data_IF_472747443952
#
_entry.id   IF_472747443952
#
_cell.length_a   1.000
_cell.length_b   1.000
_cell.length_c   1.000
_cell.angle_alpha   90.00
_cell.angle_beta   90.00
_cell.angle_gamma   90.00
#
_symmetry.space_group_name_H-M   'P 1'
#
loop_
_entity.id
_entity.type
_entity.pdbx_description
1 polymer ?
#
# COMPACT_ATOMS: atom_id res chain seq x y z
N UNK A 1 6.35 25.06 7.42
CA UNK A 1 5.03 25.13 6.65
C UNK A 1 4.24 25.91 7.09
N UNK A 2 3.93 27.62 6.03
CA UNK A 2 2.71 28.32 6.83
C UNK A 2 1.55 27.78 6.63
N UNK A 3 0.61 27.45 7.71
CA UNK A 3 -0.49 26.70 7.53
C UNK A 3 -1.25 28.66 7.79
N UNK A 4 -2.82 28.30 7.38
CA UNK A 4 -3.43 29.60 7.52
C UNK A 4 -4.80 29.30 7.91
N UNK A 5 -5.25 30.02 8.68
CA UNK A 5 -7.02 29.86 9.26
C UNK A 5 -7.99 29.79 7.91
N UNK A 6 -8.76 28.73 7.86
CA UNK A 6 -9.95 28.45 6.45
C UNK A 6 -8.67 27.82 5.56
N UNK A 7 -7.71 27.24 5.56
CA UNK A 7 -7.05 26.64 4.43
C UNK A 7 -7.89 25.27 4.71
N UNK A 8 -7.94 24.79 3.42
CA UNK A 8 -8.23 23.12 3.31
C UNK A 8 -7.05 22.48 3.97
N UNK A 9 -7.57 21.40 4.27
CA UNK A 9 -6.30 20.90 4.89
C UNK A 9 -6.55 18.94 5.18
N UNK A 10 -5.94 18.20 4.62
CA UNK A 10 -5.78 16.74 5.58
C UNK A 10 -4.80 16.73 6.97
N UNK A 11 -5.39 15.51 7.13
CA UNK A 11 -4.34 15.16 8.78
C UNK A 11 -3.91 13.69 8.79
N UNK A 12 -2.51 13.63 8.41
CA UNK A 12 -1.64 12.55 8.42
C UNK A 12 -2.26 12.01 9.81
N UNK A 13 -2.78 10.41 9.92
CA UNK A 13 -3.37 9.63 10.79
C UNK A 13 -2.22 9.04 12.05
N UNK A 14 -0.97 9.69 11.54
CA UNK A 14 0.29 9.34 12.38
C UNK A 14 0.23 9.93 13.86
N UNK A 15 0.30 9.28 15.13
CA UNK A 15 1.32 10.03 16.24
C UNK A 15 2.57 9.69 16.41
N UNK A 16 3.20 10.21 16.98
CA UNK A 16 4.95 10.06 17.26
C UNK A 16 5.39 11.04 17.88
N UNK A 17 6.52 11.10 18.80
CA UNK A 17 6.97 12.16 19.57
C UNK A 17 7.55 13.00 19.16
N UNK A 18 8.10 13.53 17.90
CA UNK A 18 9.08 14.26 17.22
C UNK A 18 10.31 14.97 17.56
N UNK A 19 10.84 13.99 18.78
CA UNK A 19 12.09 14.33 18.90
C UNK A 19 12.82 13.12 19.30
N UNK A 20 12.35 12.24 19.55
CA UNK A 20 13.38 11.14 19.67
C UNK A 20 14.48 10.39 18.28
N UNK A 21 15.72 10.33 18.41
CA UNK A 21 16.48 9.91 17.31
C UNK A 21 16.01 9.24 15.87
N UNK A 22 14.72 8.31 15.96
CA UNK A 22 14.24 7.89 15.23
C UNK A 22 13.06 9.03 14.50
N UNK A 23 12.48 9.22 15.04
CA UNK A 23 11.58 10.62 14.39
C UNK A 23 12.59 11.99 13.97
N UNK A 24 14.02 12.46 14.31
CA UNK A 24 14.52 13.17 13.72
C UNK A 24 15.32 12.90 12.50
N UNK A 25 15.39 11.65 12.26
CA UNK A 25 15.98 10.47 11.07
C UNK A 25 14.98 10.54 10.24
N UNK A 26 14.05 10.92 10.19
CA UNK A 26 12.86 10.96 9.33
C UNK A 26 11.96 9.77 9.36
N UNK A 27 11.94 8.90 10.14
CA UNK A 27 11.62 7.24 11.14
C UNK A 27 10.88 6.92 11.42
N UNK A 28 9.47 7.85 11.65
CA UNK A 28 8.65 8.13 12.76
C UNK A 28 7.96 6.93 12.75
N UNK A 29 7.71 5.92 11.41
CA UNK A 29 7.04 4.80 12.01
C UNK A 29 8.11 3.77 12.88
N UNK A 30 9.13 4.35 13.05
CA UNK A 30 9.65 3.50 14.48
C UNK A 30 10.04 4.03 15.60
N UNK A 31 9.46 5.22 15.85
CA UNK A 31 9.11 5.67 16.95
C UNK A 31 8.89 5.03 17.86
N UNK A 32 9.06 4.73 19.06
CA UNK A 32 8.37 4.33 20.64
C UNK A 32 6.91 4.20 21.11
N UNK A 33 6.54 5.80 20.61
CA UNK A 33 5.63 6.59 20.84
C UNK A 33 4.67 6.52 19.34
N UNK A 34 5.09 5.58 18.79
CA UNK A 34 4.24 5.63 17.59
C UNK A 34 2.56 5.02 17.51
N UNK A 35 1.77 5.42 17.23
CA UNK A 35 0.40 5.13 17.03
C UNK A 35 -0.34 5.40 16.12
N UNK A 36 -1.77 5.12 15.48
CA UNK A 36 -2.70 5.69 14.66
C UNK A 36 -3.95 6.12 15.55
N UNK A 37 -3.62 7.70 14.88
CA UNK A 37 -4.94 8.56 15.37
C UNK A 37 -6.43 7.81 15.34
N UNK A 38 -7.15 7.32 16.62
CA UNK A 38 -8.18 6.80 16.53
C UNK A 38 -7.96 5.14 17.48
N UNK A 39 -6.09 5.01 17.62
CA UNK A 39 -6.09 3.66 18.19
C UNK A 39 -4.79 4.26 19.07
N UNK A 40 -5.29 4.24 20.08
CA UNK A 40 -4.23 5.32 21.50
C UNK A 40 -4.26 6.49 21.87
N UNK A 41 -4.57 7.40 20.72
CA UNK A 41 -5.02 8.64 21.01
C UNK A 41 -6.84 8.86 20.35
N UNK A 42 -7.00 10.01 20.57
CA UNK A 42 -8.53 10.36 19.58
C UNK A 42 -8.18 10.54 18.43
N UNK A 43 -9.35 10.52 18.07
CA UNK A 43 -9.42 10.43 16.29
C UNK A 43 -9.87 11.61 15.75
N UNK A 44 -10.48 10.74 14.28
CA UNK A 44 -11.08 12.31 13.50
C UNK A 44 -13.06 12.52 13.38
N UNK A 45 -13.02 11.55 14.32
CA UNK A 45 -14.65 11.66 14.44
C UNK A 45 -15.27 12.68 15.78
N UNK A 46 -15.09 13.77 14.95
CA UNK A 46 -15.27 15.31 16.03
C UNK A 46 -15.08 15.90 15.25
N UNK A 47 -15.98 17.59 15.27
CA UNK A 47 -16.25 18.92 15.11
C UNK A 47 -15.21 19.34 14.84
N UNK A 48 -13.90 19.23 15.60
CA UNK A 48 -12.48 19.78 15.86
C UNK A 48 -11.53 18.72 16.28
N UNK A 49 -10.23 18.82 15.93
CA UNK A 49 -9.59 18.02 16.11
C UNK A 49 -8.28 18.65 16.56
N UNK A 50 -7.16 18.65 17.66
CA UNK A 50 -5.98 19.43 17.67
C UNK A 50 -4.73 18.60 17.46
N UNK A 51 -4.32 18.94 16.12
CA UNK A 51 -2.96 18.05 16.03
C UNK A 51 -1.61 18.76 15.61
N UNK A 52 -0.61 18.10 15.84
CA UNK A 52 0.88 18.72 15.66
C UNK A 52 0.84 19.18 14.06
N UNK A 53 1.33 20.28 14.12
CA UNK A 53 1.33 21.15 12.61
C UNK A 53 2.19 19.94 11.90
N UNK A 54 3.02 19.66 11.95
CA UNK A 54 3.62 18.56 10.97
C UNK A 54 2.86 17.32 10.28
N UNK A 55 1.80 17.02 11.13
CA UNK A 55 0.57 16.26 11.15
C UNK A 55 -0.75 16.98 9.74
N UNK A 56 -0.25 17.84 9.15
CA UNK A 56 -1.13 18.99 8.72
C UNK A 56 -1.01 19.46 7.64
N UNK A 57 -1.28 18.61 6.31
CA UNK A 57 -0.97 18.78 5.20
C UNK A 57 -2.01 19.37 4.24
N UNK A 58 -1.60 20.42 3.48
CA UNK A 58 -2.02 21.34 2.32
C UNK A 58 -2.93 20.48 1.34
N UNK A 59 -4.72 20.55 1.12
CA UNK A 59 -5.19 20.00 -0.04
C UNK A 59 -5.05 20.89 -1.39
N UNK A 60 -4.92 20.31 -2.21
CA UNK A 60 -4.79 21.16 -3.40
C UNK A 60 -6.03 21.24 -4.20
N UNK A 61 -6.54 22.44 -4.49
CA UNK A 61 -8.16 22.47 -4.55
C UNK A 61 -8.67 21.68 -5.70
N UNK A 62 -8.28 20.95 -6.75
CA UNK A 62 -8.62 20.01 -7.45
C UNK A 62 -9.32 18.65 -6.60
N UNK A 63 -8.77 18.51 -5.54
CA UNK A 63 -9.50 17.43 -4.97
C UNK A 63 -10.55 17.92 -4.11
N UNK A 64 -11.69 17.19 -3.84
CA UNK A 64 -12.48 17.07 -3.29
C UNK A 64 -11.94 16.57 -1.50
N UNK A 65 -12.76 17.30 -0.65
CA UNK A 65 -12.59 16.54 0.81
C UNK A 65 -12.58 15.07 1.02
N UNK A 66 -13.46 13.81 0.32
CA UNK A 66 -13.76 12.98 0.03
C UNK A 66 -12.19 12.09 -0.76
N UNK A 67 -11.88 12.73 -1.65
CA UNK A 67 -11.09 12.03 -2.26
C UNK A 67 -9.63 12.24 -1.53
N UNK A 68 -9.30 13.52 -0.93
CA UNK A 68 -8.02 13.74 0.45
C UNK A 68 -8.02 12.62 1.61
N UNK A 69 -8.99 12.94 1.99
CA UNK A 69 -9.06 12.01 3.42
C UNK A 69 -8.95 10.24 2.68
N UNK A 70 -9.21 10.21 1.23
CA UNK A 70 -8.99 8.40 1.08
C UNK A 70 -7.44 8.21 0.92
N UNK A 71 -7.17 9.23 0.62
CA UNK A 71 -5.39 9.31 0.47
C UNK A 71 -4.22 8.94 1.54
N UNK A 72 -4.22 9.39 2.93
CA UNK A 72 -3.65 9.61 4.15
C UNK A 72 -2.93 7.77 4.12
N UNK A 73 -3.75 7.02 4.67
CA UNK A 73 -3.30 5.94 5.46
C UNK A 73 -2.74 4.58 3.93
N UNK A 74 -3.67 4.72 3.14
CA UNK A 74 -3.21 3.60 1.69
C UNK A 74 -2.19 3.89 1.15
N UNK A 75 -2.14 5.62 0.17
CA UNK A 75 -0.87 5.55 -0.29
C UNK A 75 0.50 5.74 0.67
N UNK A 76 0.70 6.26 2.01
CA UNK A 76 1.78 6.00 2.77
C UNK A 76 2.04 4.58 3.45
N UNK A 77 1.17 3.77 3.25
CA UNK A 77 1.37 2.12 3.23
C UNK A 77 2.28 1.45 1.99
N UNK A 78 1.47 2.02 1.19
CA UNK A 78 1.46 1.22 -0.42
C UNK A 78 3.06 2.08 -0.85
N UNK A 79 3.43 3.65 -0.47
CA UNK A 79 4.62 4.47 -0.80
C UNK A 79 5.79 3.63 0.00
N UNK A 80 5.15 3.30 1.65
CA UNK A 80 6.65 2.73 2.67
C UNK A 80 6.93 1.04 2.13
N UNK A 81 5.86 0.47 1.91
CA UNK A 81 6.14 -0.92 0.98
C UNK A 81 6.75 -0.97 -0.25
N UNK A 82 6.41 -0.20 -0.98
CA UNK A 82 7.14 -0.48 -2.33
C UNK A 82 8.37 0.93 -2.36
N UNK A 83 8.69 1.56 -1.72
CA UNK A 83 9.88 2.43 -1.71
C UNK A 83 10.51 2.24 -0.71
N UNK A 84 10.18 2.09 0.68
CA UNK A 84 10.98 2.27 1.75
C UNK A 84 11.34 0.52 2.15
N UNK A 85 10.62 -0.11 1.61
CA UNK A 85 11.03 -2.20 2.02
C UNK A 85 11.50 -2.62 0.45
N UNK A 86 10.65 -2.63 -0.34
CA UNK A 86 11.11 -3.25 -1.82
C UNK A 86 11.91 -2.62 -2.23
N UNK A 87 12.13 -1.33 -2.06
CA UNK A 87 13.50 -0.48 -3.26
C UNK A 87 12.79 -0.40 -4.46
N UNK A 88 11.26 -0.65 -5.18
CA UNK A 88 11.00 -0.05 -6.62
C UNK A 88 11.42 0.74 -7.04
N UNK A 89 12.11 0.13 -8.79
CA UNK A 89 12.74 0.51 -9.57
C UNK A 89 11.95 0.63 -10.96
N UNK A 90 12.11 1.36 -11.93
CA UNK A 90 11.54 1.32 -13.04
C UNK A 90 11.68 0.42 -14.10
N UNK A 91 10.93 -0.81 -14.84
CA UNK A 91 11.02 -1.16 -15.25
C UNK A 91 11.03 -2.98 -14.91
N UNK A 92 10.69 -3.16 -13.58
CA UNK A 92 10.45 -4.07 -12.64
C UNK A 92 8.81 -4.41 -13.00
N UNK A 93 8.52 -5.65 -12.51
CA UNK A 93 7.26 -6.40 -12.30
C UNK A 93 6.72 -5.92 -11.15
N UNK A 94 5.50 -5.70 -10.71
CA UNK A 94 5.21 -6.18 -9.14
C UNK A 94 3.36 -6.39 -9.53
N UNK A 95 3.29 -7.63 -8.54
CA UNK A 95 2.14 -8.38 -8.64
C UNK A 95 1.44 -7.77 -6.95
N UNK A 96 0.42 -7.30 -7.28
CA UNK A 96 -0.74 -6.47 -6.70
C UNK A 96 -1.44 -7.21 -6.06
N UNK A 97 -1.57 -7.88 -4.78
CA UNK A 97 -2.29 -8.97 -4.54
C UNK A 97 -4.00 -8.02 -3.82
N UNK A 98 -4.97 -8.43 -3.95
CA UNK A 98 -6.41 -7.85 -3.55
C UNK A 98 -6.40 -6.11 -4.31
N UNK A 99 -6.37 -6.55 -5.70
CA UNK A 99 -6.55 -4.99 -6.60
C UNK A 99 -7.37 -3.59 -5.90
N UNK A 100 -8.74 -3.84 -5.17
CA UNK A 100 -9.35 -3.09 -5.11
C UNK A 100 -9.52 -2.89 -3.27
N UNK A 101 -8.63 -3.33 -2.40
CA UNK A 101 -8.19 -2.75 -1.37
C UNK A 101 -7.86 -1.44 -1.54
N UNK A 102 -7.88 -0.47 -0.45
CA UNK A 102 -7.13 0.41 -0.64
C UNK A 102 -5.69 0.56 -0.77
N UNK A 103 -4.92 -0.09 -0.11
CA UNK A 103 -3.87 -0.81 -0.29
C UNK A 103 -3.23 -1.29 -1.60
N UNK A 104 -4.01 -1.97 -2.48
CA UNK A 104 -4.29 -2.55 -3.67
C UNK A 104 -4.30 -1.15 -4.57
N UNK A 105 -5.18 -0.73 -4.72
CA UNK A 105 -5.55 0.72 -5.66
C UNK A 105 -4.39 1.29 -5.56
N UNK A 106 -4.01 1.50 -4.41
CA UNK A 106 -2.48 3.00 -4.37
C UNK A 106 -1.60 2.15 -4.64
N UNK A 107 -1.14 0.80 -4.15
CA UNK A 107 0.01 -0.29 -4.65
C UNK A 107 -0.31 0.14 -6.61
N UNK A 108 -0.92 -0.49 -7.01
CA UNK A 108 -1.06 -0.57 -8.91
C UNK A 108 -1.13 1.19 -9.04
N UNK A 109 -1.21 2.09 -8.37
CA UNK A 109 -0.65 3.55 -8.98
C UNK A 109 0.57 4.10 -9.14
N UNK A 110 1.28 3.53 -7.79
CA UNK A 110 2.48 4.01 -7.49
C UNK A 110 3.53 3.33 -8.64
N UNK A 111 3.03 1.16 -8.52
CA UNK A 111 3.91 1.18 -9.35
C UNK A 111 3.79 1.30 -11.05
N UNK A 112 2.51 1.72 -11.32
CA UNK A 112 2.91 2.63 -12.49
C UNK A 112 3.60 4.26 -12.95
N UNK A 113 3.31 4.61 -11.76
CA UNK A 113 4.18 5.64 -11.60
C UNK A 113 5.80 5.78 -11.68
N UNK A 114 6.08 4.82 -10.91
CA UNK A 114 7.45 3.95 -11.16
C UNK A 114 7.78 3.36 -12.64
N UNK A 115 7.17 3.72 -13.16
CA UNK A 115 6.96 2.74 -14.79
C UNK A 115 7.51 1.52 -14.78
N UNK A 116 6.66 0.49 -13.95
CA UNK A 116 6.56 -1.05 -13.57
C UNK A 116 5.28 -1.67 -14.35
N UNK A 117 5.81 -3.00 -14.84
CA UNK A 117 4.76 -4.02 -15.24
C UNK A 117 3.92 -4.04 -14.21
N UNK A 118 2.76 -4.19 -13.70
CA UNK A 118 1.89 -4.52 -12.55
C UNK A 118 0.41 -5.66 -13.35
N UNK A 119 0.93 -6.78 -12.39
CA UNK A 119 -0.20 -7.65 -12.41
C UNK A 119 -1.05 -7.34 -11.08
N UNK A 120 -2.10 -7.96 -11.12
CA UNK A 120 -3.02 -7.08 -10.05
C UNK A 120 -4.03 -8.84 -9.78
N UNK A 121 -4.37 -8.87 -8.76
CA UNK A 121 -5.20 -9.70 -8.33
C UNK A 121 -6.78 -9.21 -8.32
N UNK A 122 -7.86 -9.71 -8.94
CA UNK A 122 -9.00 -9.84 -8.70
C UNK A 122 -10.28 -10.63 -8.61
N UNK A 123 -11.50 -10.88 -8.21
CA UNK A 123 -12.07 -12.05 -8.01
C UNK A 123 -13.27 -11.67 -8.87
N UNK A 124 -13.52 -10.24 -9.10
CA UNK A 124 -15.12 -10.35 -10.17
C UNK A 124 -14.63 -9.54 -10.91
N UNK A 125 -15.38 -9.65 -12.01
CA UNK A 125 -15.70 -8.95 -13.15
C UNK A 125 -15.17 -7.34 -13.30
N UNK A 126 -15.84 -6.67 -12.53
CA UNK A 126 -16.18 -5.36 -11.84
C UNK A 126 -14.57 -4.77 -11.36
N UNK A 127 -14.17 -5.70 -10.16
CA UNK A 127 -12.86 -5.05 -9.76
C UNK A 127 -12.02 -5.77 -10.76
N UNK A 128 -12.13 -6.97 -11.97
CA UNK A 128 -10.90 -6.46 -12.67
C UNK A 128 -10.83 -5.27 -13.45
N UNK A 129 -12.30 -5.17 -14.19
CA UNK A 129 -12.42 -3.61 -14.66
C UNK A 129 -11.38 -2.26 -14.06
N UNK A 130 -11.85 -1.97 -12.92
CA UNK A 130 -10.88 -1.32 -12.50
C UNK A 130 -9.81 -1.15 -11.72
N UNK A 131 -9.11 -2.35 -11.93
CA UNK A 131 -7.58 -2.62 -11.50
C UNK A 131 -7.18 -2.35 -13.14
N UNK A 132 -7.23 -2.50 -13.97
CA UNK A 132 -7.10 -2.42 -15.86
C UNK A 132 -7.45 -0.62 -15.45
N UNK A 133 -8.48 -0.56 -15.46
CA UNK A 133 -8.46 1.29 -15.13
C UNK A 133 -7.59 2.26 -14.51
N UNK A 134 -7.11 1.33 -13.50
CA UNK A 134 -6.50 2.09 -12.66
C UNK A 134 -4.71 1.67 -13.27
N UNK A 135 -4.50 0.85 -13.76
CA UNK A 135 -3.74 1.23 -14.39
C UNK A 135 -2.50 -0.52 -14.35
N UNK A 136 -3.30 -1.55 -14.12
CA UNK A 136 -2.91 -2.77 -13.93
C UNK A 136 -2.52 -3.69 -15.54
N UNK A 137 -1.22 -3.87 -16.38
CA UNK A 137 -1.57 -4.31 -17.04
C UNK A 137 -1.84 -5.91 -17.58
N UNK A 138 -1.70 -6.18 -16.37
CA UNK A 138 -2.40 -7.72 -16.23
C UNK A 138 -3.36 -8.44 -14.76
N UNK A 139 -4.56 -8.70 -14.96
CA UNK A 139 -5.29 -9.28 -14.01
C UNK A 139 -5.56 -10.98 -13.96
N UNK A 140 -5.16 -11.37 -12.41
CA UNK A 140 -5.74 -12.19 -12.51
C UNK A 140 -6.52 -12.81 -11.55
N UNK A 141 -7.46 -13.92 -11.97
CA UNK A 141 -8.85 -13.85 -11.07
C UNK A 141 -8.49 -15.24 -9.81
N UNK A 142 -8.14 -14.72 -9.46
CA UNK A 142 -7.56 -16.00 -8.00
C UNK A 142 -8.96 -16.85 -7.50
N UNK A 143 -10.25 -16.47 -7.59
CA UNK A 143 -10.97 -17.66 -7.67
C UNK A 143 -11.05 -18.83 -8.95
N UNK A 144 -10.81 -18.72 -10.36
CA UNK A 144 -10.79 -19.39 -11.05
C UNK A 144 -9.52 -19.95 -11.24
N UNK A 145 -8.54 -19.69 -10.81
CA UNK A 145 -6.79 -19.38 -11.48
C UNK A 145 -5.72 -19.33 -10.28
N UNK A 146 -5.15 -20.33 -10.35
CA UNK A 146 -3.57 -20.07 -9.79
C UNK A 146 -2.59 -18.81 -9.48
N UNK A 147 -2.87 -17.97 -8.71
CA UNK A 147 -1.54 -16.70 -8.94
C UNK A 147 -0.53 -16.90 -9.43
N UNK A 148 -0.17 -18.09 -8.78
CA UNK A 148 1.49 -18.14 -9.29
C UNK A 148 1.85 -18.93 -11.07
N UNK A 149 0.37 -19.93 -10.86
CA UNK A 149 0.83 -20.33 -12.52
C UNK A 149 0.31 -18.73 -13.61
N UNK A 150 -0.59 -18.26 -13.37
CA UNK A 150 -0.72 -17.25 -14.53
C UNK A 150 0.53 -16.57 -14.10
N UNK A 151 0.95 -15.97 -13.21
CA UNK A 151 2.23 -14.89 -12.86
C UNK A 151 3.14 -15.51 -13.63
N UNK A 152 3.65 -16.70 -13.51
CA UNK A 152 4.26 -17.88 -14.43
C UNK A 152 4.48 -17.76 -16.20
N UNK A 153 2.62 -17.64 -16.16
CA UNK A 153 2.70 -17.70 -17.94
C UNK A 153 3.01 -16.06 -18.51
N UNK A 154 2.59 -15.12 -17.57
CA UNK A 154 2.90 -13.43 -17.81
C UNK A 154 4.18 -13.12 -17.71
N UNK A 155 4.88 -13.86 -17.16
CA UNK A 155 6.49 -13.19 -17.02
C UNK A 155 7.00 -14.19 -18.20
N UNK A 156 6.78 -15.36 -18.69
CA UNK A 156 7.82 -16.48 -19.03
C UNK A 156 8.68 -17.14 -18.77
N UNK A 157 7.91 -17.90 -17.34
CA UNK A 157 8.17 -17.95 -15.87
C UNK A 157 9.79 -17.93 -15.03
N UNK A 158 9.89 -16.69 -15.40
CA UNK A 158 10.86 -15.76 -14.58
C UNK A 158 10.20 -15.22 -12.94
N UNK A 159 8.87 -14.98 -12.79
CA UNK A 159 8.40 -14.67 -11.52
C UNK A 159 8.77 -13.02 -12.07
N UNK A 160 7.74 -12.52 -10.79
CA UNK A 160 7.87 -11.04 -10.46
C UNK A 160 9.18 -10.35 -9.15
N UNK A 161 9.46 -9.03 -9.49
CA UNK A 161 9.98 -8.61 -8.55
C UNK A 161 9.59 -8.29 -7.51
N UNK A 162 9.00 -7.78 -7.31
CA UNK A 162 7.97 -7.67 -5.93
C UNK A 162 6.45 -8.13 -5.86
N UNK A 163 6.52 -8.33 -4.88
CA UNK A 163 5.43 -8.94 -4.31
C UNK A 163 4.49 -7.78 -3.09
N UNK A 164 3.24 -7.42 -3.44
CA UNK A 164 2.54 -6.67 -2.44
C UNK A 164 1.42 -7.55 -1.73
N UNK A 165 2.03 -8.42 -0.48
CA UNK A 165 1.05 -9.07 0.00
C UNK A 165 0.07 -7.97 1.34
N UNK A 166 -0.62 -8.58 1.53
CA UNK A 166 -1.89 -8.08 2.45
C UNK A 166 -2.76 -9.18 3.41
N UNK A 167 -2.81 -9.86 2.35
CA UNK A 167 -4.30 -11.43 2.35
C UNK A 167 -3.74 -11.71 3.18
N UNK A 168 -2.41 -12.34 3.59
CA UNK A 168 -1.85 -13.32 4.59
C UNK A 168 -2.12 -14.95 4.04
N UNK A 169 -3.02 -15.69 5.08
CA UNK A 169 -2.64 -17.15 5.30
C UNK A 169 -2.90 -17.63 3.95
N UNK A 170 -4.18 -17.15 2.88
CA UNK A 170 -4.67 -18.04 2.41
C UNK A 170 -3.93 -17.53 1.00
N UNK A 171 -3.18 -16.38 0.95
CA UNK A 171 -2.27 -15.92 -0.53
C UNK A 171 -0.53 -16.33 -0.31
N UNK A 172 -0.50 -16.57 1.00
CA UNK A 172 1.10 -16.35 1.14
C UNK A 172 1.97 -17.26 0.20
N UNK A 173 1.48 -18.91 0.22
CA UNK A 173 2.46 -19.81 -0.56
C UNK A 173 2.27 -19.15 -2.32
N UNK A 174 1.34 -19.00 -2.54
CA UNK A 174 0.79 -18.29 -4.35
C UNK A 174 1.61 -17.29 -4.37
N UNK A 175 2.32 -16.44 -3.33
CA UNK A 175 2.78 -15.05 -3.28
C UNK A 175 4.09 -15.53 -3.42
N UNK A 176 4.66 -16.12 -2.65
CA UNK A 176 6.35 -16.69 -2.91
C UNK A 176 6.82 -17.27 -3.93
N UNK A 177 5.68 -18.40 -4.76
CA UNK A 177 5.80 -18.87 -5.95
C UNK A 177 5.92 -18.03 -6.96
N UNK A 178 5.41 -17.05 -6.64
CA UNK A 178 5.14 -15.97 -7.70
C UNK A 178 6.48 -15.14 -8.02
N UNK A 179 7.41 -14.54 -6.63
CA UNK A 179 8.58 -14.75 -6.83
C UNK A 179 9.62 -15.08 -7.88
N UNK A 180 10.89 -13.99 -8.65
CA UNK A 180 11.70 -15.03 -9.25
C UNK A 180 12.50 -14.51 -8.31
N UNK A 181 14.07 -15.44 -8.66
CA UNK A 181 15.14 -15.52 -7.74
C UNK A 181 15.25 -14.01 -7.27
N UNK A 182 15.41 -13.81 -5.97
CA UNK A 182 15.96 -12.46 -5.16
C UNK A 182 14.78 -11.13 -5.47
N UNK A 183 13.71 -12.11 -5.89
CA UNK A 183 12.46 -10.96 -6.20
C UNK A 183 12.58 -10.90 -4.27
N UNK A 184 11.50 -9.78 -3.88
CA UNK A 184 10.84 -9.49 -2.71
C UNK A 184 9.45 -9.00 -2.40
N UNK A 185 8.77 -10.33 -1.16
CA UNK A 185 7.75 -10.06 -0.46
C UNK A 185 7.75 -9.45 0.59
N UNK A 186 6.93 -8.23 0.28
CA UNK A 186 6.40 -7.37 1.48
C UNK A 186 5.17 -7.22 1.93
N UNK A 187 5.01 -7.14 2.93
CA UNK A 187 3.44 -7.44 3.86
C UNK A 187 3.19 -6.07 4.71
N UNK A 188 2.32 -5.78 4.68
CA UNK A 188 1.54 -4.74 5.50
C UNK A 188 0.53 -5.10 6.47
N UNK A 189 -0.40 -6.69 6.19
CA UNK A 189 -1.43 -6.83 6.92
C UNK A 189 -1.47 -8.36 6.34
N UNK A 190 -2.56 -9.27 7.51
CA UNK A 190 -2.86 -10.37 7.00
C UNK A 190 -4.22 -10.58 7.21
N UNK A 191 -5.05 -9.98 6.43
CA UNK A 191 -6.42 -10.15 6.89
C UNK A 191 -7.40 -11.92 6.42
N UNK A 192 -6.69 -12.64 6.28
CA UNK A 192 -6.92 -14.50 5.90
C UNK A 192 -6.48 -14.58 7.29
N UNK A 193 -6.05 -14.22 7.71
CA UNK A 193 -4.42 -14.56 9.13
C UNK A 193 -3.36 -14.74 8.81
N UNK A 194 -2.39 -14.49 10.39
CA UNK A 194 -1.10 -14.29 10.46
C UNK A 194 -0.40 -14.91 10.36
N UNK A 195 -0.67 -16.36 10.35
CA UNK A 195 -0.17 -17.60 10.72
C UNK A 195 -0.15 -17.99 9.23
N UNK A 196 1.55 -18.15 8.73
CA UNK A 196 1.81 -18.89 7.71
C UNK A 196 2.79 -19.75 7.48
N UNK A 197 2.76 -20.97 7.20
CA UNK A 197 4.06 -22.40 6.80
C UNK A 197 4.89 -21.87 5.76
N UNK A 198 6.10 -21.71 6.04
CA UNK A 198 7.42 -21.73 4.57
C UNK A 198 7.74 -22.72 4.93
N UNK A 199 8.14 -23.38 2.96
CA UNK A 199 8.15 -24.50 2.92
C UNK A 199 9.85 -24.15 2.41
N UNK A 200 10.51 -24.33 2.94
CA UNK A 200 12.15 -23.87 2.22
C UNK A 200 12.88 -25.30 1.40
#
# INVERSE_FOLDING_TARGET
>A
CGITAGQRVLIAPMHFCNHCEKCTAGLQNQCREFTVRGNGVDGGNCELIAVPQVCVIPIQDSLSFDEAASVPLVFLTAWQMLTGRAGIRPGQTVLVLGANSGVGIAGIQLAKMFQCTVIATAAVERKEQLARELGADHVVNHYQQKISDEVRKITNKQGVDIVMEHVGAATWDESLRSLKPAGTLVTCGATTGPQVGIDL
#
